data_IF_155717549969
#
_entry.id   IF_155717549969
#
_cell.length_a   1.000
_cell.length_b   1.000
_cell.length_c   1.000
_cell.angle_alpha   90.00
_cell.angle_beta   90.00
_cell.angle_gamma   90.00
#
_symmetry.space_group_name_H-M   'P 1'
#
loop_
_entity.id
_entity.type
_entity.pdbx_description
1 polymer ?
#
# COMPACT_ATOMS: atom_id res chain seq x y z
N UNK A 1 -19.70 -8.20 -23.67
CA UNK A 1 -19.38 -8.82 -22.18
C UNK A 1 -19.32 -7.63 -21.59
N UNK A 2 -20.54 -7.74 -20.57
CA UNK A 2 -20.94 -6.74 -19.27
C UNK A 2 -20.19 -6.79 -17.74
N UNK A 3 -19.80 -6.00 -17.09
CA UNK A 3 -19.20 -6.31 -15.52
C UNK A 3 -20.08 -7.33 -15.02
N UNK A 4 -21.21 -6.76 -15.35
CA UNK A 4 -22.01 -8.10 -14.51
C UNK A 4 -22.29 -9.32 -14.87
N UNK A 5 -21.66 -9.33 -15.44
CA UNK A 5 -21.54 -11.20 -16.07
C UNK A 5 -20.30 -11.66 -15.49
N UNK A 6 -19.43 -10.94 -15.10
CA UNK A 6 -18.46 -11.85 -13.79
C UNK A 6 -18.74 -11.96 -12.73
N UNK A 7 -18.48 -13.71 -12.80
CA UNK A 7 -18.39 -14.15 -11.44
C UNK A 7 -17.56 -13.56 -10.87
N UNK A 8 -18.13 -13.22 -9.22
CA UNK A 8 -17.18 -12.44 -7.84
C UNK A 8 -17.60 -11.02 -8.33
N UNK A 9 -17.80 -10.56 -8.92
CA UNK A 9 -18.26 -9.14 -8.84
C UNK A 9 -19.55 -8.89 -8.41
N UNK A 10 -19.66 -8.17 -7.14
CA UNK A 10 -21.04 -7.83 -6.06
C UNK A 10 -21.57 -6.56 -6.97
N UNK A 11 -22.49 -6.18 -7.41
CA UNK A 11 -22.98 -5.16 -7.02
C UNK A 11 -22.79 -4.17 -6.47
N UNK A 12 -22.23 -3.87 -5.66
CA UNK A 12 -21.28 -3.00 -5.02
C UNK A 12 -19.66 -2.39 -5.65
N UNK A 13 -19.23 -3.55 -5.48
CA UNK A 13 -17.65 -3.91 -6.78
C UNK A 13 -17.81 -2.97 -7.73
N UNK A 14 -19.02 -3.27 -8.63
CA UNK A 14 -19.06 -2.99 -10.08
C UNK A 14 -19.50 -1.53 -10.03
N UNK A 15 -20.10 -0.51 -8.68
CA UNK A 15 -20.37 0.63 -8.17
C UNK A 15 -19.33 1.69 -8.24
N UNK A 16 -18.37 0.54 -7.30
CA UNK A 16 -16.84 0.86 -7.40
C UNK A 16 -16.14 0.83 -8.25
N UNK A 17 -15.71 0.50 -9.26
CA UNK A 17 -14.96 0.37 -10.39
C UNK A 17 -15.37 1.77 -11.33
N UNK A 18 -16.70 1.47 -11.36
CA UNK A 18 -17.36 2.39 -12.67
C UNK A 18 -17.21 3.93 -11.98
N UNK A 19 -17.22 3.90 -10.28
CA UNK A 19 -16.75 5.31 -9.88
C UNK A 19 -15.67 5.43 -9.95
N UNK A 20 -14.49 4.88 -9.89
CA UNK A 20 -13.07 4.84 -10.27
C UNK A 20 -12.69 4.94 -11.79
N UNK A 21 -13.29 4.36 -12.76
CA UNK A 21 -13.22 4.86 -14.16
C UNK A 21 -13.62 6.04 -14.27
N UNK A 22 -14.83 6.59 -13.86
CA UNK A 22 -15.13 7.67 -14.17
C UNK A 22 -14.40 8.71 -13.43
N UNK A 23 -13.66 8.79 -12.30
CA UNK A 23 -12.02 9.72 -11.71
C UNK A 23 -11.45 9.69 -12.43
N UNK A 24 -10.80 8.67 -13.04
CA UNK A 24 -9.84 8.34 -13.96
C UNK A 24 -9.84 8.87 -15.60
N UNK A 25 -11.10 9.09 -15.86
CA UNK A 25 -11.60 9.56 -17.07
C UNK A 25 -11.63 11.15 -16.81
N UNK A 26 -11.68 11.41 -15.46
CA UNK A 26 -11.67 13.19 -15.23
C UNK A 26 -10.21 13.56 -14.69
N UNK A 27 -9.01 12.83 -14.66
CA UNK A 27 -7.64 12.72 -14.55
C UNK A 27 -7.01 12.60 -12.97
N UNK A 28 -8.48 11.96 -12.28
CA UNK A 28 -8.19 12.11 -10.47
C UNK A 28 -7.13 11.11 -10.65
N UNK A 29 -6.69 10.14 -11.48
CA UNK A 29 -5.71 9.10 -11.68
C UNK A 29 -4.24 8.77 -12.11
N UNK A 30 -3.99 10.64 -13.26
CA UNK A 30 -2.88 11.01 -13.76
C UNK A 30 -2.06 10.94 -12.88
N UNK A 31 -0.72 10.37 -13.37
CA UNK A 31 0.39 10.23 -12.94
C UNK A 31 1.24 11.13 -12.17
N UNK A 32 1.31 12.51 -13.12
CA UNK A 32 2.21 13.24 -13.25
C UNK A 32 1.40 14.25 -12.56
N UNK A 33 0.23 14.73 -12.40
CA UNK A 33 -0.48 14.91 -11.48
C UNK A 33 -0.61 14.72 -10.26
N UNK A 34 -0.53 13.72 -9.77
CA UNK A 34 -0.84 13.54 -8.44
C UNK A 34 0.77 13.43 -8.08
N UNK A 35 1.93 13.15 -8.81
CA UNK A 35 3.18 13.60 -8.83
C UNK A 35 3.70 14.95 -7.77
N UNK A 36 2.72 16.05 -8.60
CA UNK A 36 2.73 17.37 -8.33
C UNK A 36 1.71 18.03 -7.21
N UNK A 37 1.35 16.91 -6.87
CA UNK A 37 0.83 17.13 -5.30
C UNK A 37 1.66 17.29 -4.10
N UNK A 38 1.25 18.11 -3.19
CA UNK A 38 1.69 17.45 -1.76
C UNK A 38 1.30 15.51 -1.22
N UNK A 39 2.06 15.24 -0.65
CA UNK A 39 1.88 13.73 -0.55
C UNK A 39 0.25 13.45 0.36
N UNK A 40 0.06 14.44 0.91
CA UNK A 40 -0.92 14.54 1.95
C UNK A 40 -2.37 14.38 1.04
N UNK A 41 -2.19 15.95 0.26
CA UNK A 41 -2.93 15.96 -0.88
C UNK A 41 -3.18 14.70 -2.16
N UNK A 42 -2.43 14.56 -2.46
CA UNK A 42 -2.48 13.16 -2.88
C UNK A 42 -2.97 11.91 -2.39
N UNK A 43 -2.77 11.82 -1.39
CA UNK A 43 -3.68 10.70 -0.47
C UNK A 43 -4.89 10.80 -0.12
N UNK A 44 -5.41 12.19 -0.32
CA UNK A 44 -6.60 12.78 0.07
C UNK A 44 -7.60 12.58 -0.92
N UNK A 45 -7.07 12.99 -2.26
CA UNK A 45 -7.30 12.29 -3.72
C UNK A 45 -7.74 11.09 -3.91
N UNK A 46 -6.55 10.28 -3.61
CA UNK A 46 -6.73 8.91 -3.50
C UNK A 46 -8.18 8.17 -2.87
N UNK A 47 -7.73 9.12 -1.63
CA UNK A 47 -8.87 8.15 -0.62
C UNK A 47 -10.12 8.66 -0.82
N UNK A 48 -10.55 9.90 -1.80
CA UNK A 48 -11.90 9.91 -2.20
C UNK A 48 -12.38 9.28 -3.41
N UNK A 49 -11.63 8.31 -3.85
CA UNK A 49 -12.30 7.05 -4.36
C UNK A 49 -13.11 6.25 -4.37
N UNK A 50 -13.84 5.36 -4.92
CA UNK A 50 -15.01 4.71 -4.30
C UNK A 50 -14.23 3.25 -3.92
N UNK A 51 -14.35 3.13 -2.32
CA UNK A 51 -13.56 2.11 -2.02
C UNK A 51 -11.73 1.96 -2.00
N UNK A 52 -11.55 3.24 -2.34
CA UNK A 52 -9.94 3.41 -1.33
C UNK A 52 -9.77 3.75 -0.20
N UNK A 53 -9.35 3.06 0.56
CA UNK A 53 -8.72 3.20 1.87
C UNK A 53 -7.21 3.84 1.90
N UNK A 54 -6.72 3.79 2.96
CA UNK A 54 -5.52 4.32 3.24
C UNK A 54 -4.52 3.31 2.78
N UNK A 55 -4.52 2.21 3.20
CA UNK A 55 -3.60 0.95 2.34
C UNK A 55 -3.69 0.78 1.03
N UNK A 56 -4.46 1.21 0.18
CA UNK A 56 -4.64 1.08 -1.07
C UNK A 56 -4.21 2.67 -1.60
N UNK A 57 -4.65 3.62 -0.71
CA UNK A 57 -4.04 5.32 -1.20
C UNK A 57 -2.65 4.88 -1.02
N UNK A 58 -1.89 4.65 -0.29
CA UNK A 58 -0.65 4.43 -0.34
C UNK A 58 0.49 3.65 -0.92
N UNK A 59 -0.51 2.37 -1.52
CA UNK A 59 0.08 1.65 -2.35
C UNK A 59 0.10 2.02 -3.75
N UNK A 60 -0.81 2.87 -3.99
CA UNK A 60 -1.42 3.24 -5.67
C UNK A 60 -0.04 4.63 -5.20
N UNK A 61 0.01 5.63 -4.69
CA UNK A 61 0.65 6.63 -4.66
C UNK A 61 2.70 6.03 -4.79
N UNK A 62 2.63 4.71 -4.01
CA UNK A 62 4.10 4.54 -4.05
C UNK A 62 4.27 3.60 -5.21
N UNK A 63 3.71 2.91 -5.58
CA UNK A 63 4.07 1.55 -6.62
C UNK A 63 3.64 2.16 -7.72
N UNK A 64 2.11 2.82 -7.79
CA UNK A 64 1.73 3.31 -9.21
C UNK A 64 2.22 4.00 -9.43
N UNK A 65 1.98 5.22 -8.78
CA UNK A 65 2.96 6.78 -9.43
C UNK A 65 4.36 6.63 -9.18
N UNK A 66 4.80 5.85 -8.86
CA UNK A 66 6.38 5.73 -8.54
C UNK A 66 7.21 6.32 -7.51
N UNK A 67 6.05 6.84 -6.26
CA UNK A 67 7.18 7.52 -5.09
C UNK A 67 7.60 6.41 -4.18
N UNK A 68 8.62 5.92 -4.80
CA UNK A 68 9.11 4.03 -4.64
C UNK A 68 10.41 4.75 -2.86
N UNK A 69 10.51 5.98 -3.00
CA UNK A 69 11.45 6.40 -1.31
C UNK A 69 10.62 6.48 -0.55
N UNK A 70 9.42 6.20 -0.46
CA UNK A 70 8.83 6.29 0.63
C UNK A 70 8.10 4.68 1.72
N UNK A 71 8.30 4.58 2.50
CA UNK A 71 7.63 3.23 3.21
C UNK A 71 6.51 3.57 4.29
N UNK A 72 5.56 2.64 4.06
CA UNK A 72 4.45 2.47 4.75
C UNK A 72 4.97 1.54 5.87
N UNK A 73 4.91 2.61 7.46
CA UNK A 73 5.03 0.94 8.73
C UNK A 73 3.22 0.71 8.94
N UNK A 74 3.31 -0.72 8.37
CA UNK A 74 2.33 -1.39 8.70
C UNK A 74 2.83 -2.72 9.47
N UNK A 75 1.83 -3.33 10.42
CA UNK A 75 1.98 -4.37 11.23
C UNK A 75 2.95 -5.91 10.42
N UNK A 76 2.87 -5.60 9.28
CA UNK A 76 3.74 -7.00 8.18
C UNK A 76 4.73 -6.88 8.28
N UNK A 77 5.08 -5.22 7.53
CA UNK A 77 6.18 -4.72 7.50
C UNK A 77 7.21 -4.89 8.72
N UNK A 78 6.96 -4.31 9.31
CA UNK A 78 7.50 -4.61 10.99
C UNK A 78 7.81 -5.78 11.37
N UNK A 79 6.84 -6.55 11.18
CA UNK A 79 6.95 -8.49 11.14
C UNK A 79 8.22 -8.70 10.29
N UNK A 80 7.99 -8.01 8.96
CA UNK A 80 9.27 -8.79 8.25
C UNK A 80 10.50 -8.05 8.38
N UNK A 81 11.04 -6.78 8.85
CA UNK A 81 11.83 -6.00 9.58
C UNK A 81 12.45 -7.27 11.16
N UNK A 82 11.14 -7.00 11.83
CA UNK A 82 12.00 -8.11 13.01
C UNK A 82 12.25 -9.17 12.57
N UNK A 83 12.20 -9.83 11.77
CA UNK A 83 12.52 -11.23 11.64
C UNK A 83 14.04 -11.06 11.09
N UNK A 84 13.65 -10.25 9.40
CA UNK A 84 15.38 -10.00 8.75
C UNK A 84 16.40 -9.28 9.66
N UNK A 85 15.80 -8.88 10.77
CA UNK A 85 16.86 -8.15 11.56
C UNK A 85 17.33 -8.45 12.66
N UNK A 86 16.64 -9.63 12.92
CA UNK A 86 16.50 -10.62 14.31
C UNK A 86 16.63 -9.75 15.38
N UNK A 87 15.20 -9.06 15.28
CA UNK A 87 15.12 -7.93 16.46
C UNK A 87 14.30 -8.55 17.24
N UNK A 88 14.13 -8.32 18.54
CA UNK A 88 13.39 -9.39 20.30
C UNK A 88 12.31 -9.02 19.93
N UNK A 89 11.89 -7.47 19.05
CA UNK A 89 10.02 -7.38 19.28
C UNK A 89 10.04 -6.23 17.88
N UNK A 90 8.75 -6.62 17.29
CA UNK A 90 8.60 -5.49 15.86
C UNK A 90 9.26 -4.11 16.15
N UNK A 91 9.62 -3.23 15.42
CA UNK A 91 10.30 -1.65 15.93
C UNK A 91 8.89 -0.59 15.78
N UNK A 92 8.69 0.07 16.71
CA UNK A 92 7.92 0.99 16.43
C UNK A 92 7.84 1.59 15.40
N UNK A 93 7.27 2.84 15.00
CA UNK A 93 7.23 3.77 13.62
C UNK A 93 8.93 4.54 13.44
N UNK A 94 9.33 4.84 14.40
CA UNK A 94 10.50 5.58 14.61
C UNK A 94 11.76 4.71 14.27
N UNK A 95 11.69 3.61 15.06
CA UNK A 95 12.71 3.03 14.69
C UNK A 95 12.73 1.98 13.11
N UNK A 96 11.38 1.70 12.56
CA UNK A 96 11.26 1.78 11.32
C UNK A 96 11.66 2.69 10.52
N UNK A 97 11.50 3.84 10.35
CA UNK A 97 11.95 5.02 9.48
C UNK A 97 13.57 5.42 9.72
N UNK A 98 14.54 4.84 10.84
CA UNK A 98 15.74 4.65 10.89
C UNK A 98 15.80 3.67 10.23
N UNK A 99 15.37 2.52 10.54
CA UNK A 99 16.14 1.34 9.30
C UNK A 99 15.91 1.82 7.87
N UNK A 100 14.78 2.08 7.68
CA UNK A 100 14.33 2.27 6.18
C UNK A 100 15.28 3.10 6.07
N UNK A 101 15.77 4.04 6.18
CA UNK A 101 16.70 5.53 5.83
C UNK A 101 18.58 4.22 4.76
N UNK A 102 18.51 3.24 5.24
CA UNK A 102 19.47 2.68 4.62
C UNK A 102 19.00 1.72 3.58
N UNK A 103 17.61 1.43 3.12
CA UNK A 103 17.12 1.18 2.12
C UNK A 103 16.87 2.29 0.96
N UNK A 104 17.26 4.01 1.30
CA UNK A 104 17.18 4.82 0.23
C UNK A 104 18.13 4.61 -1.28
N UNK A 105 17.76 4.57 -2.13
CA UNK A 105 16.50 5.68 -2.45
C UNK A 105 15.13 4.34 -2.76
N UNK A 106 15.42 3.25 -2.42
CA UNK A 106 14.65 1.91 -2.61
C UNK A 106 13.13 1.62 -1.75
N UNK A 107 12.98 2.42 -0.80
CA UNK A 107 12.40 1.99 0.57
C UNK A 107 11.28 1.14 0.44
N UNK A 108 10.13 1.21 -0.71
CA UNK A 108 9.73 0.73 -0.89
C UNK A 108 9.30 -0.21 -1.24
N UNK A 109 10.74 -0.88 -2.32
CA UNK A 109 10.83 -2.30 -3.37
C UNK A 109 11.01 -2.81 -1.95
N UNK A 110 12.24 -2.10 -1.18
CA UNK A 110 12.73 -2.93 0.17
C UNK A 110 11.36 -3.98 1.01
N UNK A 111 11.43 -2.71 1.33
CA UNK A 111 9.66 -3.57 2.44
C UNK A 111 8.94 -4.22 1.41
N UNK A 112 8.64 -4.35 0.07
CA UNK A 112 8.34 -5.36 -1.01
C UNK A 112 9.03 -6.59 -1.13
N UNK A 113 10.26 -6.77 -1.18
CA UNK A 113 11.06 -7.82 -0.90
C UNK A 113 11.10 -8.43 0.30
N UNK A 114 11.22 -7.70 1.46
CA UNK A 114 10.69 -8.33 2.79
C UNK A 114 9.73 -8.96 3.01
N UNK A 115 8.42 -8.68 2.36
CA UNK A 115 7.01 -9.44 2.35
C UNK A 115 7.08 -10.77 1.48
N UNK A 116 7.94 -10.82 0.21
CA UNK A 116 8.39 -12.06 -0.49
C UNK A 116 9.15 -12.59 0.31
N UNK A 117 9.93 -12.64 0.86
CA UNK A 117 11.20 -12.88 1.84
C UNK A 117 10.32 -13.51 2.98
N UNK A 118 9.53 -12.94 3.49
CA UNK A 118 9.01 -13.28 4.76
C UNK A 118 7.78 -14.71 4.38
N UNK A 119 6.99 -14.51 3.21
CA UNK A 119 6.36 -15.40 3.02
C UNK A 119 6.70 -16.79 2.46
N UNK A 120 7.99 -16.67 1.91
CA UNK A 120 8.52 -17.97 1.37
C UNK A 120 9.24 -18.53 2.03
N UNK A 121 10.19 -17.69 3.17
CA UNK A 121 11.11 -18.44 4.20
C UNK A 121 10.62 -18.88 5.60
N UNK A 122 10.09 -17.47 5.70
CA UNK A 122 9.65 -17.49 7.73
C UNK A 122 7.87 -18.41 7.65
N UNK A 123 7.08 -18.06 6.70
CA UNK A 123 5.88 -18.17 6.45
C UNK A 123 5.30 -16.66 7.37
N UNK A 124 3.48 -16.62 7.20
CA UNK A 124 3.16 -15.62 7.78
C UNK A 124 2.94 -15.91 9.07
N UNK A 125 2.79 -14.87 9.93
CA UNK A 125 2.48 -15.18 11.70
C UNK A 125 0.79 -15.82 11.59
N UNK A 126 0.79 -16.64 12.08
CA UNK A 126 -0.56 -17.23 12.67
C UNK A 126 -1.63 -16.39 12.94
N UNK A 127 -3.02 -16.17 12.72
CA UNK A 127 -3.95 -15.21 12.27
C UNK A 127 -4.17 -15.00 13.42
N UNK A 128 -3.91 -13.22 13.15
CA UNK A 128 -4.59 -12.35 14.46
C UNK A 128 -3.48 -11.47 15.56
N UNK A 129 -2.57 -11.66 15.04
CA UNK A 129 -1.33 -10.91 15.25
C UNK A 129 -1.59 -9.24 15.29
N UNK A 130 -2.02 -9.04 13.77
CA UNK A 130 -2.34 -7.47 13.47
C UNK A 130 -3.91 -7.18 14.20
N UNK A 131 -3.57 -5.92 14.99
CA UNK A 131 -4.95 -5.22 14.93
C UNK A 131 -5.17 -4.45 14.03
N UNK A 132 -6.48 -4.47 13.51
CA UNK A 132 -7.06 -3.90 12.53
C UNK A 132 -7.28 -2.21 13.47
N UNK A 133 -6.56 -1.30 13.16
CA UNK A 133 -6.43 -0.02 13.68
C UNK A 133 -8.08 0.64 12.63
#
# INVERSE_FOLDING_TARGET
>A
MTLESYKGLSEQKILRLRGIAQAALEGALDRDRLLLLPRDDALTQLRSLPGIGPFFSEGILHRGAGLVDEITSDDLTQYAVQKAYQLSEPPDDKRMQSIAQGWRPYRMWAAVLLHVWLRREIGLPAKRTFKRK
#
